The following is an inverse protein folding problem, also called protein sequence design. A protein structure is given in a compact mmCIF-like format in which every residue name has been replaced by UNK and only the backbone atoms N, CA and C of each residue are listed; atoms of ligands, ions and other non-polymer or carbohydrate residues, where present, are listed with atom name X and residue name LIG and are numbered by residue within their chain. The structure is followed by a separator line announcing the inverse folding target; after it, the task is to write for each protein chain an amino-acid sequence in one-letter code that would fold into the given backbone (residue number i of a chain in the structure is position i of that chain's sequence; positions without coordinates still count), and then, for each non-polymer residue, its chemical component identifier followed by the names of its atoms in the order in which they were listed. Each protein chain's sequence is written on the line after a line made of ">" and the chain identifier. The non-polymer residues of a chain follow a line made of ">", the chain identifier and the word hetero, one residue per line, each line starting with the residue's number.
data_IF_795320948962
#
_entry.id   IF_795320948962
#
_cell.length_a   1.000
_cell.length_b   1.000
_cell.length_c   1.000
_cell.angle_alpha   90.00
_cell.angle_beta   90.00
_cell.angle_gamma   90.00
#
_symmetry.space_group_name_H-M   'P 1'
#
loop_
_entity.id
_entity.type
_entity.pdbx_description
1 polymer ?
#
# COMPACT_ATOMS: atom_id res chain seq x y z
N UNK A 1 -37.28 -44.47 42.92
CA UNK A 1 -37.80 -43.17 42.34
C UNK A 1 -39.10 -42.57 43.08
N UNK A 2 -39.19 -41.73 42.72
CA UNK A 2 -39.33 -40.89 41.44
C UNK A 2 -38.00 -39.23 41.84
N UNK A 3 -37.26 -38.89 40.87
CA UNK A 3 -37.01 -38.38 39.75
C UNK A 3 -37.50 -36.83 40.22
N UNK A 4 -36.43 -36.25 40.17
CA UNK A 4 -36.82 -34.65 40.35
C UNK A 4 -35.23 -34.36 39.20
N UNK A 5 -35.72 -33.85 37.87
CA UNK A 5 -34.64 -33.28 36.20
C UNK A 5 -34.66 -32.08 36.58
N UNK A 6 -33.34 -31.54 37.02
CA UNK A 6 -32.88 -30.54 36.86
C UNK A 6 -31.81 -30.09 35.68
N UNK A 7 -31.99 -29.96 34.56
CA UNK A 7 -31.44 -29.53 33.28
C UNK A 7 -30.25 -28.02 34.13
N UNK A 8 -29.91 -28.02 34.37
CA UNK A 8 -28.76 -26.78 34.62
C UNK A 8 -27.96 -26.69 33.18
N UNK A 9 -28.61 -26.45 32.58
CA UNK A 9 -27.97 -25.98 31.12
C UNK A 9 -27.83 -24.30 31.55
N UNK A 10 -26.61 -23.48 31.22
CA UNK A 10 -26.66 -23.05 31.99
C UNK A 10 -24.74 -21.71 31.92
N UNK A 11 -23.63 -23.35 31.32
CA UNK A 11 -21.95 -23.03 31.54
C UNK A 11 -22.04 -22.35 30.83
N UNK A 12 -22.64 -22.06 29.12
CA UNK A 12 -22.15 -21.48 28.06
C UNK A 12 -22.50 -19.97 27.81
N UNK A 13 -23.85 -19.75 28.33
CA UNK A 13 -23.96 -18.57 28.48
C UNK A 13 -23.09 -17.26 29.35
N UNK A 14 -22.97 -18.05 30.62
CA UNK A 14 -22.14 -16.96 31.76
C UNK A 14 -20.79 -17.65 31.82
N UNK A 15 -19.87 -18.09 30.96
CA UNK A 15 -18.62 -18.16 30.43
C UNK A 15 -18.53 -17.49 29.18
N UNK A 16 -19.46 -17.23 28.19
CA UNK A 16 -19.48 -15.71 27.31
C UNK A 16 -19.62 -14.80 27.81
N UNK A 17 -20.17 -14.54 29.01
CA UNK A 17 -20.91 -13.10 29.42
C UNK A 17 -19.60 -12.93 30.35
N UNK A 18 -18.80 -13.53 31.11
CA UNK A 18 -17.57 -13.45 31.88
C UNK A 18 -16.41 -13.24 30.78
N UNK A 19 -16.46 -13.98 29.88
CA UNK A 19 -15.48 -13.73 28.77
C UNK A 19 -15.46 -12.16 28.32
N UNK A 20 -16.68 -11.17 27.83
CA UNK A 20 -16.99 -10.27 28.09
C UNK A 20 -16.65 -9.42 28.88
N UNK A 21 -17.02 -9.74 29.96
CA UNK A 21 -16.80 -8.52 31.10
C UNK A 21 -15.03 -8.73 31.87
N UNK A 22 -14.57 -9.61 31.78
CA UNK A 22 -13.39 -10.27 31.88
C UNK A 22 -12.66 -9.33 30.37
N UNK A 23 -13.23 -9.31 28.79
CA UNK A 23 -12.51 -8.27 27.90
C UNK A 23 -12.70 -6.94 28.12
N UNK A 24 -13.74 -6.60 28.49
CA UNK A 24 -14.02 -5.27 28.99
C UNK A 24 -13.21 -4.98 30.01
N UNK A 25 -13.23 -5.60 30.93
CA UNK A 25 -12.11 -4.94 32.19
C UNK A 25 -10.36 -4.85 31.51
N UNK A 26 -10.46 -5.58 30.64
CA UNK A 26 -8.85 -5.46 30.47
C UNK A 26 -8.78 -4.26 29.43
N UNK A 27 -9.43 -3.78 28.61
CA UNK A 27 -10.24 -2.41 27.73
C UNK A 27 -9.98 -1.53 28.77
N UNK A 28 -10.72 -1.28 29.67
CA UNK A 28 -10.80 -0.42 30.78
C UNK A 28 -9.85 0.08 31.23
N UNK A 29 -8.97 -1.14 31.97
CA UNK A 29 -7.98 -0.80 32.30
C UNK A 29 -6.70 -0.23 31.15
N UNK A 30 -6.94 -0.49 30.10
CA UNK A 30 -6.28 -0.43 28.99
C UNK A 30 -6.52 1.09 28.60
N UNK A 31 -7.59 1.44 29.02
CA UNK A 31 -8.07 2.99 28.71
C UNK A 31 -7.38 3.73 29.85
N UNK A 32 -7.34 3.29 31.29
CA UNK A 32 -7.08 4.32 31.95
C UNK A 32 -5.42 4.58 32.11
N UNK A 33 -5.00 3.52 31.21
CA UNK A 33 -3.47 4.02 31.08
C UNK A 33 -3.54 4.63 30.03
N UNK A 34 -4.07 5.21 28.79
CA UNK A 34 -3.90 6.31 28.41
C UNK A 34 -3.69 7.47 28.54
N UNK A 35 -4.70 7.95 29.66
CA UNK A 35 -4.02 9.24 30.34
C UNK A 35 -2.71 9.20 31.23
N UNK A 36 -2.21 8.29 31.29
CA UNK A 36 -0.92 8.31 31.89
C UNK A 36 0.54 8.59 30.84
N UNK A 37 0.34 8.45 29.30
CA UNK A 37 1.18 7.65 28.85
C UNK A 37 1.48 6.74 28.53
N UNK A 38 1.09 5.77 27.33
CA UNK A 38 1.78 4.79 27.09
C UNK A 38 3.27 4.32 27.68
N UNK A 39 3.48 3.17 28.22
CA UNK A 39 4.75 3.23 28.70
C UNK A 39 5.36 2.47 27.35
N UNK A 40 5.91 3.61 26.80
CA UNK A 40 6.21 3.06 25.23
C UNK A 40 7.20 1.87 25.30
N UNK A 41 7.14 1.08 24.73
CA UNK A 41 7.53 -0.45 24.52
C UNK A 41 9.34 -0.35 24.36
N UNK A 42 10.19 -1.00 24.38
CA UNK A 42 11.66 -0.75 23.98
C UNK A 42 12.03 -0.43 22.45
N UNK A 43 11.71 1.09 22.28
CA UNK A 43 12.19 1.55 21.18
C UNK A 43 11.43 2.97 21.02
N UNK A 44 10.32 3.40 21.77
CA UNK A 44 9.81 4.42 21.46
C UNK A 44 10.27 5.72 21.86
N UNK A 45 11.30 5.77 22.43
CA UNK A 45 12.19 6.55 22.71
C UNK A 45 13.25 7.16 21.22
N UNK A 46 13.24 6.21 20.81
CA UNK A 46 14.57 6.37 19.70
C UNK A 46 13.46 6.79 18.26
N UNK A 47 12.38 6.66 18.12
CA UNK A 47 11.42 6.88 16.96
C UNK A 47 11.07 8.82 17.28
N UNK A 48 10.76 8.53 18.85
CA UNK A 48 10.23 10.25 19.30
C UNK A 48 11.64 11.01 19.00
N UNK A 49 12.75 10.96 19.34
CA UNK A 49 13.76 11.61 18.62
C UNK A 49 14.14 11.97 17.67
N UNK A 50 13.91 10.87 16.51
CA UNK A 50 14.03 10.88 15.39
C UNK A 50 12.92 12.00 14.68
N UNK A 51 11.91 11.52 15.33
CA UNK A 51 10.25 12.37 14.60
C UNK A 51 10.80 14.12 15.48
N UNK A 52 10.90 14.13 16.22
CA UNK A 52 11.19 15.91 16.72
C UNK A 52 12.65 16.48 15.88
N UNK A 53 13.78 15.60 15.78
CA UNK A 53 14.64 15.80 14.92
C UNK A 53 14.48 16.52 13.38
N UNK A 54 13.88 15.16 12.41
CA UNK A 54 13.22 15.67 11.66
C UNK A 54 12.06 16.95 11.79
N UNK A 55 11.91 17.15 12.31
CA UNK A 55 10.39 18.40 12.54
C UNK A 55 11.67 19.45 13.18
N UNK A 56 12.50 19.62 13.75
CA UNK A 56 13.49 20.72 13.85
C UNK A 56 14.11 20.95 13.01
N UNK A 57 14.40 19.76 11.47
CA UNK A 57 15.12 20.12 10.22
C UNK A 57 14.25 20.91 9.91
N UNK A 58 13.35 20.81 9.76
CA UNK A 58 11.97 21.24 8.69
C UNK A 58 11.64 20.30 7.66
N UNK A 59 11.84 18.92 7.90
CA UNK A 59 11.71 18.01 6.65
C UNK A 59 10.28 17.61 6.64
N UNK A 60 9.23 18.08 7.53
CA UNK A 60 8.23 17.40 6.96
C UNK A 60 7.84 19.59 7.07
N UNK A 61 8.26 20.19 6.52
CA UNK A 61 8.09 21.56 5.81
C UNK A 61 8.13 21.52 4.53
N UNK A 62 7.11 22.24 3.86
CA UNK A 62 7.19 22.22 2.35
C UNK A 62 6.80 20.78 1.32
N UNK A 63 6.37 19.87 2.18
CA UNK A 63 5.90 18.49 1.66
C UNK A 63 5.03 18.82 0.34
N UNK A 64 5.42 17.68 -0.61
CA UNK A 64 4.35 17.57 -1.97
C UNK A 64 2.63 17.21 -1.55
N UNK A 65 1.92 17.92 -1.53
CA UNK A 65 0.85 17.59 -1.24
C UNK A 65 0.13 18.23 0.24
N UNK A 66 1.11 18.97 0.81
CA UNK A 66 0.60 19.89 1.87
C UNK A 66 0.01 20.50 1.95
N UNK A 67 -1.10 20.08 2.77
CA UNK A 67 -2.52 20.71 2.99
C UNK A 67 -3.96 20.53 1.91
N UNK A 68 -3.22 19.42 1.03
CA UNK A 68 -4.25 18.93 -0.20
C UNK A 68 -4.98 17.96 0.59
N UNK A 69 -6.03 17.82 -0.27
CA UNK A 69 -7.09 16.37 0.37
C UNK A 69 -5.87 15.40 -0.46
N UNK A 70 -6.11 14.23 0.28
CA UNK A 70 -5.11 12.86 -0.05
C UNK A 70 -6.16 12.77 -1.31
N UNK A 71 -5.34 12.34 -2.77
CA UNK A 71 -5.99 11.40 -3.89
C UNK A 71 -5.73 10.15 -3.44
N UNK A 72 -7.14 9.30 -3.19
CA UNK A 72 -6.87 7.98 -3.05
C UNK A 72 -7.63 7.52 -4.30
N UNK A 73 -8.01 7.43 -4.79
CA UNK A 73 -8.50 7.25 -6.22
C UNK A 73 -8.05 5.67 -6.82
N UNK A 74 -6.62 5.96 -6.73
CA UNK A 74 -5.48 4.70 -7.17
C UNK A 74 -5.29 3.63 -6.46
N UNK A 75 -5.67 3.79 -4.77
CA UNK A 75 -5.79 3.35 -3.94
C UNK A 75 -7.02 1.86 -3.76
N UNK A 76 -8.43 2.63 -3.78
CA UNK A 76 -9.61 1.93 -4.15
C UNK A 76 -9.42 1.43 -5.34
N UNK A 77 -8.60 1.20 -6.41
CA UNK A 77 -8.79 0.90 -7.99
C UNK A 77 -8.37 -0.32 -7.54
N UNK A 78 -7.49 -0.54 -6.46
CA UNK A 78 -6.79 -1.69 -6.32
C UNK A 78 -7.32 -2.81 -5.53
N UNK A 79 -7.66 -3.85 -6.23
CA UNK A 79 -7.82 -5.10 -5.13
C UNK A 79 -7.97 -5.47 -3.76
N UNK A 80 -8.56 -5.03 -2.69
CA UNK A 80 -8.03 -5.29 -1.17
C UNK A 80 -7.03 -5.71 -0.80
N UNK A 81 -6.52 -7.17 -1.28
CA UNK A 81 -5.56 -8.07 -0.93
C UNK A 81 -4.43 -7.51 -1.31
N UNK A 82 -4.20 -6.22 -2.34
CA UNK A 82 -3.46 -5.90 -2.89
C UNK A 82 -2.54 -4.94 -2.57
N UNK A 83 -3.75 -3.95 -2.14
CA UNK A 83 -3.69 -2.41 -2.11
C UNK A 83 -2.26 -1.50 -1.21
N UNK A 84 -2.27 -2.60 -0.06
CA UNK A 84 -0.86 -2.20 0.59
C UNK A 84 0.19 -2.26 0.06
N UNK A 85 0.55 -3.34 -0.98
CA UNK A 85 2.05 -3.55 -1.72
C UNK A 85 1.84 -2.99 -3.02
N UNK A 86 0.61 -2.08 -3.63
CA UNK A 86 0.62 -1.54 -4.58
C UNK A 86 0.63 -0.10 -4.11
N UNK A 87 0.53 0.38 -2.84
CA UNK A 87 0.54 1.72 -2.27
C UNK A 87 1.54 1.89 -1.43
N UNK A 88 2.62 0.73 -1.70
CA UNK A 88 4.18 0.80 -1.08
C UNK A 88 5.00 1.20 -2.31
N UNK A 89 4.89 0.37 -3.34
CA UNK A 89 5.05 0.69 -4.95
C UNK A 89 5.29 1.56 -5.06
N UNK A 90 4.16 2.64 -5.48
CA UNK A 90 4.03 3.51 -6.16
C UNK A 90 4.74 4.46 -4.72
N UNK A 91 4.25 4.60 -3.25
CA UNK A 91 5.19 5.86 -2.81
C UNK A 91 6.64 5.32 -3.07
N UNK A 92 6.79 4.26 -3.24
CA UNK A 92 8.81 4.04 -3.70
C UNK A 92 8.97 4.91 -4.77
N UNK A 93 8.03 5.20 -5.67
CA UNK A 93 8.94 5.52 -7.13
C UNK A 93 9.12 4.84 -8.04
N UNK A 94 8.22 3.46 -8.03
CA UNK A 94 8.30 2.40 -8.73
C UNK A 94 7.52 2.47 -9.66
N UNK A 95 8.07 2.76 -11.19
CA UNK A 95 7.49 2.34 -12.17
C UNK A 95 7.57 1.36 -12.79
N UNK A 96 5.81 0.84 -13.21
CA UNK A 96 5.94 -0.30 -14.21
C UNK A 96 6.91 -0.22 -15.38
N UNK A 97 7.36 -1.33 -15.58
CA UNK A 97 8.24 -1.59 -16.90
C UNK A 97 7.28 -1.24 -18.26
N UNK A 98 6.00 -1.30 -18.25
CA UNK A 98 5.33 -0.93 -19.60
C UNK A 98 5.38 0.77 -19.71
N UNK A 99 4.93 1.35 -18.39
CA UNK A 99 4.84 2.82 -18.37
C UNK A 99 6.20 3.39 -18.82
N UNK A 100 7.42 3.01 -18.36
CA UNK A 100 8.95 3.51 -18.83
C UNK A 100 8.83 3.06 -20.35
N UNK A 101 8.64 1.69 -20.73
CA UNK A 101 8.68 1.23 -22.35
C UNK A 101 8.01 2.64 -23.37
N UNK A 102 6.53 2.75 -23.03
CA UNK A 102 5.60 3.77 -23.27
C UNK A 102 6.38 5.25 -23.45
N UNK A 103 7.02 5.65 -22.54
CA UNK A 103 7.78 6.80 -22.37
C UNK A 103 8.74 6.29 -22.89
N UNK A 104 9.92 5.70 -23.43
CA UNK A 104 10.77 5.42 -24.14
C UNK A 104 10.35 5.32 -25.73
N UNK A 105 9.15 4.91 -26.11
CA UNK A 105 9.13 4.64 -27.48
C UNK A 105 8.36 6.04 -27.89
N UNK A 106 7.89 6.82 -27.32
CA UNK A 106 7.49 8.29 -27.30
C UNK A 106 8.70 9.26 -27.58
N UNK A 107 9.57 8.89 -26.83
CA UNK A 107 10.81 9.86 -26.96
C UNK A 107 11.69 9.12 -28.22
N UNK A 108 11.00 8.25 -28.51
CA UNK A 108 12.11 7.83 -29.95
C UNK A 108 11.73 8.02 -31.09
N UNK A 109 9.95 8.53 -30.99
CA UNK A 109 9.49 8.64 -31.96
C UNK A 109 9.91 10.40 -32.48
N UNK A 110 9.77 10.69 -31.57
CA UNK A 110 9.95 12.21 -31.40
C UNK A 110 11.51 12.62 -31.84
N UNK A 111 12.57 11.93 -31.50
CA UNK A 111 13.80 11.80 -32.27
C UNK A 111 13.84 11.13 -33.40
N UNK A 112 13.13 10.75 -34.11
CA UNK A 112 13.21 10.16 -35.44
C UNK A 112 11.87 11.15 -36.62
N UNK A 113 11.98 11.95 -35.81
CA UNK A 113 10.98 13.41 -36.25
C UNK A 113 11.61 14.17 -36.70
N UNK A 114 12.70 14.31 -35.39
CA UNK A 114 13.92 15.31 -35.70
C UNK A 114 14.89 14.62 -36.22
N UNK A 115 15.40 13.38 -36.91
CA UNK A 115 16.63 13.14 -37.42
C UNK A 115 16.48 13.53 -38.53
N UNK A 116 18.16 13.63 -39.27
CA UNK A 116 18.32 14.67 -40.75
C UNK A 116 18.94 12.90 -41.79
N UNK A 117 19.81 12.04 -40.88
CA UNK A 117 20.45 11.05 -41.55
C UNK A 117 18.94 9.93 -41.69
N UNK A 118 19.26 9.16 -42.97
CA UNK A 118 18.73 8.00 -42.97
C UNK A 118 18.92 6.78 -42.21
N UNK A 119 20.63 6.88 -41.91
CA UNK A 119 20.82 5.75 -41.37
C UNK A 119 20.60 6.33 -39.39
N UNK A 120 20.36 7.20 -38.93
CA UNK A 120 19.75 7.45 -37.89
C UNK A 120 18.22 7.26 -37.71
N UNK A 121 17.88 7.17 -38.69
CA UNK A 121 16.47 6.69 -38.87
C UNK A 121 15.96 5.03 -39.26
N UNK A 122 17.15 4.74 -39.14
CA UNK A 122 17.11 3.00 -39.31
C UNK A 122 17.21 2.62 -37.91
N UNK A 123 18.63 3.14 -37.20
CA UNK A 123 18.78 3.08 -35.95
C UNK A 123 17.48 3.09 -34.83
N UNK A 124 17.22 4.20 -34.89
CA UNK A 124 16.05 4.81 -34.38
C UNK A 124 14.99 3.44 -34.56
N UNK A 125 14.43 3.76 -35.53
CA UNK A 125 13.37 2.60 -36.08
C UNK A 125 12.99 1.37 -35.50
N UNK A 126 14.51 0.88 -35.63
CA UNK A 126 14.49 -0.39 -34.92
C UNK A 126 14.37 -0.28 -33.26
N UNK A 127 14.96 0.36 -32.57
CA UNK A 127 14.93 0.79 -31.39
C UNK A 127 13.42 0.70 -30.76
N UNK A 128 12.70 1.25 -31.47
CA UNK A 128 10.83 1.75 -31.52
C UNK A 128 10.25 0.55 -31.62
N UNK A 129 10.89 -0.68 -32.61
CA UNK A 129 10.31 -1.93 -33.18
C UNK A 129 10.55 -2.85 -31.99
N UNK A 130 11.64 -2.82 -31.54
CA UNK A 130 12.19 -3.54 -30.20
C UNK A 130 11.57 -3.03 -29.06
N UNK A 131 11.23 -2.06 -28.50
CA UNK A 131 10.91 -1.47 -27.37
C UNK A 131 9.09 -2.07 -27.49
N UNK A 132 8.85 -1.58 -28.75
CA UNK A 132 7.34 -1.96 -29.25
C UNK A 132 7.09 -3.42 -28.63
N UNK A 133 7.94 -4.28 -29.37
CA UNK A 133 8.02 -5.54 -28.98
C UNK A 133 7.76 -6.06 -27.50
N UNK A 134 8.62 -5.37 -26.87
CA UNK A 134 9.08 -5.77 -25.08
C UNK A 134 7.91 -5.48 -24.11
N UNK A 135 6.89 -3.89 -25.06
CA UNK A 135 5.90 -3.36 -24.57
C UNK A 135 4.84 -4.54 -24.52
N UNK A 136 4.58 -4.42 -25.75
CA UNK A 136 3.32 -5.79 -25.99
C UNK A 136 3.80 -6.96 -25.19
N UNK A 137 4.60 -7.83 -25.04
CA UNK A 137 4.95 -8.77 -23.95
C UNK A 137 4.19 -8.45 -23.00
N UNK A 138 4.81 -7.43 -22.42
CA UNK A 138 4.56 -6.97 -20.41
C UNK A 138 3.06 -6.29 -20.68
N UNK A 139 2.29 -5.77 -21.75
CA UNK A 139 1.07 -5.85 -21.41
C UNK A 139 0.31 -6.94 -21.79
N UNK A 140 0.52 -8.35 -22.27
CA UNK A 140 0.00 -9.51 -22.92
C UNK A 140 0.30 -10.03 -21.43
N UNK A 141 1.29 -10.52 -20.52
CA UNK A 141 1.29 -10.58 -19.92
C UNK A 141 0.30 -10.07 -18.73
N UNK A 142 0.46 -8.70 -18.14
CA UNK A 142 -0.29 -8.03 -17.56
C UNK A 142 -1.97 -8.08 -17.60
N UNK A 143 -2.37 -8.32 -18.97
CA UNK A 143 -3.59 -8.68 -18.97
C UNK A 143 -4.14 -10.31 -18.51
N UNK A 144 -2.96 -11.50 -18.64
CA UNK A 144 -3.31 -12.43 -18.03
C UNK A 144 -3.47 -12.82 -16.41
N UNK A 145 -2.24 -11.68 -15.44
CA UNK A 145 -2.45 -11.88 -14.39
C UNK A 145 -3.85 -11.03 -13.69
N UNK A 146 -4.03 -9.74 -14.87
CA UNK A 146 -5.47 -9.38 -14.84
C UNK A 146 -6.99 -10.20 -14.46
N UNK A 147 -6.92 -10.80 -15.59
CA UNK A 147 -8.33 -11.71 -15.93
C UNK A 147 -7.71 -13.27 -15.00
N UNK A 148 -6.65 -13.12 -14.33
CA UNK A 148 -6.56 -14.79 -13.39
C UNK A 148 -6.98 -14.57 -11.59
N UNK A 149 -6.78 -12.74 -11.47
CA UNK A 149 -7.36 -13.01 -9.71
C UNK A 149 -8.40 -12.26 -10.04
N UNK A 150 -9.65 -12.45 -10.72
CA UNK A 150 -10.54 -12.23 -10.57
C UNK A 150 -11.60 -13.15 -11.45
#
# INVERSE_FOLDING_TARGET
>A
MPDDDRKASGGAAFRKECQKDAARADYQEYLGMLDHGMPEGPGGDIVEAKIRQAMSEGQFDNLDGQGKKLDLKGYFDAPEHLRVGYHFLKNAGFVPEEVRLSKEIEALKDRLASAKTEREKREIKQKIAKASMDYGFYMDYNRKFAKKLF
#
